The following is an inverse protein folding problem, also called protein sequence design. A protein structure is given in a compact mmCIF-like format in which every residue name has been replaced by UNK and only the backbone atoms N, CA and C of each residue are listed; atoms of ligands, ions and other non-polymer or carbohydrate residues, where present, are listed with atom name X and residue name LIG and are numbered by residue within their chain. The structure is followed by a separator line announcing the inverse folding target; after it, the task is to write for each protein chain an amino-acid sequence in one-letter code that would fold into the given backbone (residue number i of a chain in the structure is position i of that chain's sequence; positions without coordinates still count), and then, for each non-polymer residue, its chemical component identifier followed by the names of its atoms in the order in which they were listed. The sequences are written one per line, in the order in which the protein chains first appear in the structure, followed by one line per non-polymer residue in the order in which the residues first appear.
data_IF_829457555373
#
_entry.id   IF_829457555373
#
_cell.length_a   1.000
_cell.length_b   1.000
_cell.length_c   1.000
_cell.angle_alpha   90.00
_cell.angle_beta   90.00
_cell.angle_gamma   90.00
#
_symmetry.space_group_name_H-M   'P 1'
#
loop_
_entity.id
_entity.type
_entity.pdbx_description
1 polymer ?
#
# COMPACT_ATOMS: atom_id res chain seq x y z
N UNK A 1 24.48 12.75 11.60
CA UNK A 1 24.88 12.09 10.14
C UNK A 1 24.50 11.12 10.29
N UNK A 2 22.81 11.06 9.87
CA UNK A 2 21.96 9.38 9.74
C UNK A 2 21.95 9.60 8.27
N UNK A 3 22.03 9.19 7.77
CA UNK A 3 21.38 9.64 6.04
C UNK A 3 22.30 7.98 5.59
N UNK A 4 21.69 6.94 5.45
CA UNK A 4 21.75 5.67 4.90
C UNK A 4 20.42 4.85 5.26
N UNK A 5 19.46 5.47 4.26
CA UNK A 5 18.59 4.31 3.50
C UNK A 5 18.37 4.71 2.01
N UNK A 6 19.32 4.00 1.58
CA UNK A 6 19.56 3.87 -0.03
C UNK A 6 18.44 3.51 -0.61
N UNK A 7 17.82 4.74 -1.41
CA UNK A 7 17.25 3.83 -2.98
C UNK A 7 18.25 2.61 -3.45
N UNK A 8 17.84 1.51 -3.87
CA UNK A 8 18.33 0.24 -4.85
C UNK A 8 17.29 -0.64 -4.74
N UNK A 9 16.41 -1.09 -5.82
CA UNK A 9 17.09 -1.18 -7.39
C UNK A 9 16.23 -1.18 -8.43
N UNK A 10 16.64 -0.56 -9.30
CA UNK A 10 15.72 -0.51 -10.71
C UNK A 10 16.70 -1.70 -11.43
N UNK A 11 16.23 -2.70 -12.66
CA UNK A 11 16.57 -3.44 -13.53
C UNK A 11 17.24 -4.95 -13.62
N UNK A 12 16.77 -5.88 -14.33
CA UNK A 12 17.50 -6.06 -15.34
C UNK A 12 16.42 -6.23 -16.41
N UNK A 13 17.14 -5.93 -17.59
CA UNK A 13 16.21 -6.19 -18.93
C UNK A 13 16.53 -7.96 -19.58
N UNK A 14 15.50 -7.94 -20.22
CA UNK A 14 15.49 -9.51 -20.84
C UNK A 14 15.67 -9.01 -22.59
N UNK A 15 16.42 -9.83 -23.24
CA UNK A 15 16.84 -9.99 -24.56
C UNK A 15 15.88 -10.31 -25.19
N UNK A 16 15.00 -9.57 -26.29
CA UNK A 16 14.32 -10.21 -27.57
C UNK A 16 15.26 -11.64 -28.02
N UNK A 17 14.44 -12.84 -28.45
CA UNK A 17 15.28 -13.55 -29.23
C UNK A 17 13.62 -13.64 -29.77
N UNK A 18 13.48 -13.34 -31.07
CA UNK A 18 12.16 -14.01 -32.02
C UNK A 18 13.04 -15.50 -32.46
N UNK A 19 12.26 -16.55 -31.33
CA UNK A 19 12.20 -17.43 -32.25
C UNK A 19 10.87 -18.84 -31.48
N UNK A 20 10.66 -19.03 -31.85
CA UNK A 20 9.15 -20.32 -31.68
C UNK A 20 8.26 -20.03 -30.88
N UNK A 21 7.08 -19.94 -32.21
CA UNK A 21 5.31 -20.41 -31.50
C UNK A 21 5.32 -21.85 -30.46
N UNK A 22 4.90 -21.72 -29.60
CA UNK A 22 4.33 -22.67 -28.38
C UNK A 22 2.85 -22.14 -28.28
N UNK A 23 1.96 -22.51 -28.47
CA UNK A 23 0.50 -22.36 -28.52
C UNK A 23 -0.34 -22.96 -27.34
N UNK A 24 0.40 -23.18 -26.42
CA UNK A 24 0.29 -23.63 -24.86
C UNK A 24 -0.99 -22.78 -23.91
N UNK A 25 -2.13 -22.71 -24.39
CA UNK A 25 -2.93 -21.60 -23.81
C UNK A 25 -3.20 -23.13 -23.01
N UNK A 26 -2.54 -22.98 -21.62
CA UNK A 26 -2.84 -23.73 -20.51
C UNK A 26 -2.94 -22.18 -19.45
N UNK A 27 -4.25 -21.70 -19.62
CA UNK A 27 -4.79 -20.46 -18.68
C UNK A 27 -4.44 -20.75 -17.21
N UNK A 28 -3.59 -20.27 -17.08
CA UNK A 28 -3.07 -20.70 -15.18
C UNK A 28 -4.00 -20.31 -14.55
N UNK A 29 -4.85 -21.05 -13.87
CA UNK A 29 -5.34 -21.26 -12.72
C UNK A 29 -5.48 -19.87 -12.01
N UNK A 30 -6.68 -19.30 -11.54
CA UNK A 30 -5.72 -17.81 -10.52
C UNK A 30 -5.33 -18.21 -9.28
N UNK A 31 -4.13 -17.70 -9.86
CA UNK A 31 -3.49 -18.04 -8.15
C UNK A 31 -4.59 -17.41 -7.06
N UNK A 32 -4.86 -18.18 -6.24
CA UNK A 32 -5.23 -17.77 -5.04
C UNK A 32 -4.49 -16.70 -3.97
N UNK A 33 -4.84 -15.72 -4.29
CA UNK A 33 -4.34 -14.36 -3.63
C UNK A 33 -4.07 -15.26 -2.17
N UNK A 34 -3.38 -15.13 -1.03
CA UNK A 34 -2.84 -15.90 -0.44
C UNK A 34 -3.69 -14.32 0.52
N UNK A 35 -4.91 -14.46 1.09
CA UNK A 35 -5.03 -13.01 2.27
C UNK A 35 -4.44 -12.40 3.44
N UNK A 36 -3.97 -11.46 3.00
CA UNK A 36 -2.80 -10.94 3.51
C UNK A 36 -3.13 -11.11 5.35
N UNK A 37 -2.92 -12.01 6.36
CA UNK A 37 -3.01 -11.83 7.35
C UNK A 37 -2.50 -10.49 8.41
N UNK A 38 -3.24 -10.30 9.17
CA UNK A 38 -3.09 -8.57 10.08
C UNK A 38 -2.94 -8.70 11.21
N UNK A 39 -2.69 -7.94 11.77
CA UNK A 39 -1.95 -7.71 13.48
C UNK A 39 -3.65 -8.42 14.03
N UNK A 40 -4.79 -8.40 13.80
CA UNK A 40 -5.96 -8.71 14.59
C UNK A 40 -5.98 -10.32 14.73
N UNK A 41 -5.55 -10.63 13.21
CA UNK A 41 -5.35 -12.42 12.82
C UNK A 41 -4.62 -12.67 13.88
N UNK A 42 -3.36 -12.40 14.66
CA UNK A 42 -2.67 -12.87 15.55
C UNK A 42 -2.90 -12.15 16.88
N UNK A 43 -4.49 -11.93 17.11
CA UNK A 43 -5.00 -11.45 18.84
C UNK A 43 -4.05 -12.19 19.40
N UNK A 44 -4.36 -13.63 19.66
CA UNK A 44 -4.29 -14.79 20.28
C UNK A 44 -2.63 -14.82 20.91
N UNK A 45 -2.04 -14.90 19.73
CA UNK A 45 -0.38 -14.82 19.66
C UNK A 45 0.00 -13.97 20.29
N UNK A 46 -0.42 -12.53 19.69
CA UNK A 46 -0.36 -11.37 20.29
C UNK A 46 -0.07 -10.83 22.21
N UNK A 47 -1.48 -11.93 22.82
CA UNK A 47 -2.28 -11.50 23.90
C UNK A 47 -2.20 -10.37 24.01
N UNK A 48 -3.23 -9.49 22.46
CA UNK A 48 -3.70 -8.81 22.85
C UNK A 48 -5.24 -8.08 23.80
N UNK A 49 -5.40 -7.32 24.48
CA UNK A 49 -6.40 -6.79 25.16
C UNK A 49 -7.61 -6.71 24.47
N UNK A 50 -8.98 -6.55 24.94
CA UNK A 50 -10.30 -6.48 23.97
C UNK A 50 -10.02 -4.71 23.96
N UNK A 51 -9.51 -4.11 24.11
CA UNK A 51 -9.60 -2.39 24.20
C UNK A 51 -8.50 -2.30 23.19
N UNK A 52 -7.14 -2.58 23.29
CA UNK A 52 -6.16 -3.28 21.78
C UNK A 52 -6.50 -3.42 20.90
N UNK A 53 -7.61 -4.47 20.69
CA UNK A 53 -8.39 -5.34 19.77
C UNK A 53 -9.63 -4.10 19.09
N UNK A 54 -10.23 -3.36 19.78
CA UNK A 54 -10.96 -2.46 19.58
C UNK A 54 -10.68 -1.30 19.02
N UNK A 55 -9.51 -1.00 19.67
CA UNK A 55 -8.69 0.44 19.35
C UNK A 55 -8.11 0.18 17.69
N UNK A 56 -7.10 -0.81 17.39
CA UNK A 56 -6.66 -1.75 16.00
C UNK A 56 -7.75 -1.70 15.45
N UNK A 57 -8.98 -2.32 15.62
CA UNK A 57 -10.03 -2.32 14.39
C UNK A 57 -9.97 -1.37 13.64
N UNK A 58 -10.41 -0.04 14.82
CA UNK A 58 -11.32 1.24 14.57
C UNK A 58 -10.27 1.97 13.73
N UNK A 59 -8.60 1.60 13.90
CA UNK A 59 -7.58 2.37 13.17
C UNK A 59 -7.68 1.79 11.67
N UNK A 60 -7.12 0.62 11.60
CA UNK A 60 -7.07 0.12 11.02
C UNK A 60 -8.69 -0.29 9.62
N UNK A 61 -9.51 0.19 10.20
CA UNK A 61 -10.70 0.34 9.64
C UNK A 61 -11.12 1.88 8.52
N UNK A 62 -10.93 2.59 9.64
CA UNK A 62 -10.60 4.15 9.17
C UNK A 62 -9.40 4.10 7.93
N UNK A 63 -8.42 3.60 8.06
CA UNK A 63 -7.50 3.59 7.53
C UNK A 63 -7.87 2.81 5.99
N UNK A 64 -8.58 1.62 5.66
CA UNK A 64 -9.04 0.41 4.82
C UNK A 64 -9.87 1.93 3.95
N UNK A 65 -11.00 2.69 5.04
CA UNK A 65 -12.01 3.37 4.19
C UNK A 65 -11.25 4.21 3.66
N UNK A 66 -10.49 4.83 4.23
CA UNK A 66 -9.42 6.65 3.65
C UNK A 66 -8.89 5.78 2.26
N UNK A 67 -8.23 5.04 2.49
CA UNK A 67 -7.49 4.24 1.17
C UNK A 67 -8.16 3.99 -0.22
N UNK A 68 -9.38 3.44 0.63
CA UNK A 68 -10.62 3.39 -0.80
C UNK A 68 -11.05 4.53 -1.41
N UNK A 69 -11.48 5.25 -0.78
CA UNK A 69 -11.96 6.64 -1.03
C UNK A 69 -11.35 7.31 -2.09
N UNK A 70 -9.77 7.89 -1.48
CA UNK A 70 -8.69 8.30 -1.63
C UNK A 70 -8.06 7.54 -2.84
N UNK A 71 -7.89 6.42 -2.91
CA UNK A 71 -7.53 6.16 -4.23
C UNK A 71 -8.34 5.73 -5.02
N UNK A 72 -9.16 5.76 -5.40
CA UNK A 72 -11.01 6.03 -5.99
C UNK A 72 -10.64 7.64 -6.73
N UNK A 73 -10.63 8.26 -5.88
CA UNK A 73 -10.49 9.81 -5.99
C UNK A 73 -9.10 10.17 -6.54
N UNK A 74 -8.38 9.75 -6.54
CA UNK A 74 -6.80 9.99 -7.59
C UNK A 74 -6.88 9.29 -8.42
N UNK A 75 -7.28 8.10 -8.68
CA UNK A 75 -7.67 7.62 -10.25
C UNK A 75 -8.30 8.85 -11.28
N UNK A 76 -9.89 8.85 -9.92
CA UNK A 76 -10.44 9.96 -11.45
C UNK A 76 -9.49 11.17 -11.62
N UNK A 77 -9.45 11.74 -10.59
CA UNK A 77 -8.32 12.90 -10.64
C UNK A 77 -7.07 12.96 -11.71
N UNK A 78 -6.29 11.93 -11.68
CA UNK A 78 -5.29 11.73 -13.10
C UNK A 78 -5.69 11.36 -13.80
N UNK A 79 -6.94 10.69 -14.74
CA UNK A 79 -7.62 10.88 -15.67
C UNK A 79 -8.51 12.08 -16.19
N UNK A 80 -8.69 12.86 -15.45
CA UNK A 80 -8.83 14.38 -15.74
C UNK A 80 -7.99 15.23 -16.23
N UNK A 81 -6.80 14.80 -15.22
CA UNK A 81 -5.56 15.58 -16.03
C UNK A 81 -5.64 15.28 -16.95
N UNK A 82 -4.95 13.93 -17.53
CA UNK A 82 -4.77 13.68 -18.81
C UNK A 82 -5.88 14.46 -19.80
N UNK A 83 -7.12 14.33 -19.57
CA UNK A 83 -7.79 15.08 -20.53
C UNK A 83 -7.61 16.47 -20.43
N UNK A 84 -7.17 17.38 -19.29
CA UNK A 84 -6.65 18.42 -19.45
C UNK A 84 -5.58 19.00 -20.28
N UNK A 85 -4.69 18.34 -20.31
CA UNK A 85 -3.43 17.70 -21.18
C UNK A 85 -3.93 17.61 -23.11
N UNK A 86 -4.42 16.78 -23.15
CA UNK A 86 -5.51 16.36 -23.94
C UNK A 86 -5.54 17.60 -25.23
N UNK A 87 -6.23 18.22 -24.42
CA UNK A 87 -7.11 19.39 -24.69
C UNK A 87 -6.95 20.74 -24.68
N UNK A 88 -5.05 21.10 -24.29
CA UNK A 88 -4.33 21.81 -24.13
C UNK A 88 -5.03 22.73 -23.16
N UNK A 89 -5.60 22.65 -22.39
CA UNK A 89 -6.52 23.21 -21.77
C UNK A 89 -5.52 24.28 -20.61
N UNK A 90 -6.08 25.78 -20.58
CA UNK A 90 -5.53 26.42 -19.22
C UNK A 90 -4.55 26.23 -18.57
N UNK A 91 -3.27 26.96 -18.63
CA UNK A 91 -2.24 26.40 -17.20
C UNK A 91 -2.51 26.37 -15.98
N UNK A 92 -3.63 27.24 -15.80
CA UNK A 92 -4.67 27.63 -14.61
C UNK A 92 -5.04 26.60 -14.27
N UNK A 93 -6.25 25.62 -14.60
CA UNK A 93 -6.68 24.27 -14.90
C UNK A 93 -5.85 22.86 -14.54
N UNK A 94 -4.46 23.18 -15.52
CA UNK A 94 -3.85 22.23 -15.20
C UNK A 94 -3.32 22.00 -13.59
N UNK A 95 -2.67 23.25 -13.36
CA UNK A 95 -1.90 23.72 -12.29
C UNK A 95 -3.11 23.42 -10.78
N UNK A 96 -4.45 23.98 -10.95
CA UNK A 96 -5.45 23.53 -9.71
C UNK A 96 -5.60 21.86 -10.19
N UNK A 97 -6.01 21.24 -11.03
CA UNK A 97 -6.14 19.69 -10.54
C UNK A 97 -4.71 19.00 -10.30
N UNK A 98 -3.38 19.74 -10.84
CA UNK A 98 -1.98 19.02 -9.98
C UNK A 98 -2.15 19.32 -8.36
N UNK A 99 -2.28 20.82 -8.12
CA UNK A 99 -2.63 20.87 -6.60
C UNK A 99 -4.04 20.13 -5.69
N UNK A 100 -5.19 19.65 -6.14
CA UNK A 100 -6.35 18.33 -5.98
C UNK A 100 -5.17 17.28 -5.97
N UNK A 101 -4.21 16.83 -6.65
CA UNK A 101 -3.36 15.40 -6.92
C UNK A 101 -2.71 15.29 -5.62
N UNK A 102 -1.99 16.08 -5.88
CA UNK A 102 -1.17 16.28 -4.61
C UNK A 102 -1.53 16.72 -3.19
N UNK A 103 -2.78 17.46 -2.97
CA UNK A 103 -3.54 17.25 -1.81
C UNK A 103 -3.92 15.65 -1.26
N UNK A 104 -4.67 15.22 -2.47
CA UNK A 104 -5.25 13.55 -2.29
C UNK A 104 -3.79 12.70 -1.90
N UNK A 105 -2.56 12.82 -2.97
CA UNK A 105 -1.57 11.91 -2.40
C UNK A 105 -0.80 12.64 -0.78
N UNK A 106 -0.92 13.56 -0.16
CA UNK A 106 -0.69 14.27 1.29
C UNK A 106 -2.07 12.93 2.11
N UNK A 107 -3.03 13.59 1.44
CA UNK A 107 -3.81 12.24 2.98
C UNK A 107 -3.60 10.98 3.26
N UNK A 108 -3.19 10.36 1.99
CA UNK A 108 -3.29 8.92 1.68
C UNK A 108 -1.80 8.82 2.14
N UNK A 109 -0.59 9.49 2.35
CA UNK A 109 0.54 9.35 2.97
C UNK A 109 0.24 9.53 4.43
N UNK A 110 0.05 10.37 4.73
CA UNK A 110 -0.42 11.20 6.35
C UNK A 110 -1.33 10.01 7.12
N UNK A 111 -2.68 9.72 6.54
CA UNK A 111 -3.35 8.40 7.17
C UNK A 111 -2.35 7.09 7.33
N UNK A 112 -1.65 6.72 6.61
CA UNK A 112 -0.25 5.76 7.08
C UNK A 112 0.39 6.20 7.95
N UNK A 113 0.87 7.23 7.94
CA UNK A 113 1.88 7.33 9.02
C UNK A 113 1.02 7.95 10.73
N UNK A 114 -0.64 8.24 10.64
CA UNK A 114 -1.52 8.46 11.71
C UNK A 114 -1.90 6.82 12.27
N UNK A 115 -1.83 5.80 11.59
CA UNK A 115 -2.29 4.73 11.45
C UNK A 115 -1.32 4.12 12.13
N UNK A 116 -0.02 3.82 11.84
CA UNK A 116 1.36 3.42 11.83
C UNK A 116 1.15 3.90 13.34
N UNK A 117 0.99 5.21 13.99
CA UNK A 117 1.62 5.45 15.27
C UNK A 117 0.26 5.30 16.08
N UNK A 118 -0.87 4.92 15.61
CA UNK A 118 -1.80 4.56 16.45
C UNK A 118 -1.62 3.48 16.99
N UNK A 119 -0.61 2.15 15.61
CA UNK A 119 -0.46 0.58 16.17
C UNK A 119 0.37 0.47 16.91
N UNK A 120 1.42 1.71 16.91
CA UNK A 120 2.70 1.77 17.84
C UNK A 120 2.51 1.98 19.41
N UNK A 121 1.61 2.96 19.35
CA UNK A 121 0.70 3.00 21.00
C UNK A 121 0.15 2.47 21.44
N UNK A 122 -0.76 1.74 20.49
CA UNK A 122 -1.59 0.66 21.38
C UNK A 122 -0.81 -0.64 21.76
N UNK A 123 0.59 -0.74 21.61
CA UNK A 123 0.82 -2.29 21.45
C UNK A 123 2.38 -1.80 22.41
N UNK A 124 2.60 -2.71 23.38
CA UNK A 124 4.03 -2.72 24.22
C UNK A 124 5.00 -3.19 22.98
N UNK A 125 6.34 -2.53 23.45
CA UNK A 125 7.63 -2.80 23.06
C UNK A 125 7.58 -4.72 22.66
N UNK A 126 7.32 -5.45 23.84
CA UNK A 126 7.34 -6.79 23.26
C UNK A 126 6.32 -7.19 22.17
N UNK A 127 5.10 -6.81 22.45
CA UNK A 127 4.34 -7.10 21.35
C UNK A 127 4.33 -6.77 19.76
N UNK A 128 5.17 -5.18 20.18
CA UNK A 128 5.72 -4.79 18.81
C UNK A 128 7.04 -6.17 17.99
N UNK A 129 7.79 -6.24 19.23
CA UNK A 129 9.04 -7.33 18.60
C UNK A 129 8.39 -8.54 18.06
N UNK A 130 7.42 -9.04 18.83
CA UNK A 130 6.63 -10.48 18.08
C UNK A 130 6.71 -9.88 17.01
N UNK A 131 5.58 -8.95 16.81
CA UNK A 131 4.76 -9.18 15.78
C UNK A 131 5.93 -8.84 14.31
N UNK A 132 7.30 -7.68 14.67
CA UNK A 132 7.83 -7.59 13.55
C UNK A 132 8.55 -8.96 13.14
N UNK A 133 8.45 -9.89 14.16
CA UNK A 133 8.89 -11.38 13.90
C UNK A 133 7.72 -11.65 13.09
N UNK A 134 7.05 -11.63 13.05
CA UNK A 134 5.93 -12.74 12.78
C UNK A 134 5.40 -12.09 11.29
N UNK A 135 5.68 -10.49 10.91
CA UNK A 135 6.11 -9.94 9.84
C UNK A 135 7.24 -10.81 8.82
N UNK A 136 8.11 -10.83 9.39
CA UNK A 136 9.73 -11.04 8.76
C UNK A 136 9.44 -12.61 8.28
N UNK A 137 8.73 -13.54 9.09
CA UNK A 137 8.76 -14.91 8.61
C UNK A 137 7.24 -15.23 7.63
N UNK A 138 6.40 -14.20 7.67
CA UNK A 138 5.17 -14.05 6.69
C UNK A 138 5.90 -13.84 5.37
N UNK A 139 6.79 -12.90 5.23
CA UNK A 139 7.54 -12.29 4.24
C UNK A 139 8.79 -13.53 3.44
N UNK A 140 9.76 -14.10 4.08
CA UNK A 140 10.29 -15.32 3.79
C UNK A 140 9.27 -16.53 3.65
N UNK A 141 8.17 -16.55 4.06
CA UNK A 141 7.67 -17.93 3.31
C UNK A 141 6.21 -17.22 1.86
N UNK A 142 6.99 -16.35 1.34
CA UNK A 142 6.19 -16.03 0.41
C UNK A 142 7.41 -15.67 -0.62
N UNK A 143 8.59 -16.00 -0.43
CA UNK A 143 9.35 -15.82 -1.54
C UNK A 143 9.79 -17.38 -1.98
#
# INVERSE_FOLDING_TARGET
MYRKIFGILLCLSVLVTPGFCQEDSATPAPAEKKKVKTMIDYKDELGLSEEQIKELTTALTLYANTLKEKRTALQAQEKEYQVLLKDEAPLADIKKKLVEIMQTRFVLRYADVLTTRRVTKALTEEQMTKWKQIQSKARAAKE
#
